data_IF_685781037049
#
_entry.id   IF_685781037049
#
_cell.length_a   1.000
_cell.length_b   1.000
_cell.length_c   1.000
_cell.angle_alpha   90.00
_cell.angle_beta   90.00
_cell.angle_gamma   90.00
#
_symmetry.space_group_name_H-M   'P 1'
#
loop_
_entity.id
_entity.type
_entity.pdbx_description
1 polymer ?
#
# COMPACT_ATOMS: atom_id res chain seq x y z
N UNK A 1 7.36 -16.59 4.33
CA UNK A 1 7.47 -15.15 4.45
C UNK A 1 5.87 -14.95 4.30
N UNK A 2 5.71 -13.85 5.36
CA UNK A 2 4.58 -13.42 5.49
C UNK A 2 4.33 -11.99 4.89
N UNK A 3 2.90 -12.01 4.27
CA UNK A 3 2.70 -10.83 3.36
C UNK A 3 1.52 -9.92 4.12
N UNK A 4 1.19 -8.96 4.54
CA UNK A 4 -0.04 -8.45 4.84
C UNK A 4 -1.25 -7.70 3.38
N UNK A 5 -2.17 -8.14 3.43
CA UNK A 5 -3.10 -7.31 1.94
C UNK A 5 -3.80 -6.28 2.67
N UNK A 6 -4.18 -5.55 2.15
CA UNK A 6 -5.16 -4.20 1.95
C UNK A 6 -5.80 -3.70 1.04
N UNK A 7 -7.01 -3.58 1.10
CA UNK A 7 -8.24 -2.96 -0.31
C UNK A 7 -8.94 -1.80 0.41
N UNK A 8 -9.49 -1.22 -0.53
CA UNK A 8 -10.32 -0.09 -0.17
C UNK A 8 -10.17 0.86 0.83
N UNK A 9 -8.87 1.72 0.44
CA UNK A 9 -8.85 2.29 2.01
C UNK A 9 -9.24 3.61 2.21
N UNK A 10 -10.07 4.21 1.17
CA UNK A 10 -10.98 5.15 1.32
C UNK A 10 -11.04 6.75 2.55
N UNK A 11 -9.32 6.84 2.06
CA UNK A 11 -8.73 8.11 3.44
C UNK A 11 -8.89 7.30 4.61
N UNK A 12 -9.38 6.21 5.39
CA UNK A 12 -9.42 6.28 6.47
C UNK A 12 -8.07 5.52 6.83
N UNK A 13 -7.15 6.68 7.57
CA UNK A 13 -6.50 6.85 7.99
C UNK A 13 -6.13 6.28 9.68
N UNK A 14 -6.87 5.81 9.77
CA UNK A 14 -7.24 5.17 11.40
C UNK A 14 -6.98 3.17 11.67
N UNK A 15 -8.04 3.07 10.26
CA UNK A 15 -7.71 1.88 10.26
C UNK A 15 -6.46 1.46 9.15
N UNK A 16 -6.09 2.62 8.47
CA UNK A 16 -4.14 2.08 7.63
C UNK A 16 -3.31 2.25 8.57
N UNK A 17 -3.93 2.75 9.76
CA UNK A 17 -2.63 2.65 10.63
C UNK A 17 -2.90 1.71 11.36
N UNK A 18 -3.79 1.31 12.06
CA UNK A 18 -4.22 -0.78 12.77
C UNK A 18 -4.25 -1.63 12.01
N UNK A 19 -3.93 -1.69 10.78
CA UNK A 19 -3.67 -2.47 9.76
C UNK A 19 -1.75 -2.73 9.63
N UNK A 20 -1.27 -1.59 9.63
CA UNK A 20 0.24 -1.24 9.33
C UNK A 20 0.76 -2.02 10.93
N UNK A 21 0.12 -1.67 12.33
CA UNK A 21 0.97 -1.64 13.20
C UNK A 21 0.94 -3.41 13.42
N UNK A 22 -0.53 -3.49 12.94
CA UNK A 22 -0.56 -5.65 13.17
C UNK A 22 0.53 -5.94 11.99
N UNK A 23 0.31 -5.56 11.06
CA UNK A 23 1.28 -6.46 10.07
C UNK A 23 2.69 -6.50 10.23
N UNK A 24 3.21 -5.59 11.30
CA UNK A 24 4.61 -5.48 11.24
C UNK A 24 4.68 -6.13 13.04
N UNK A 25 3.79 -6.33 14.08
CA UNK A 25 3.45 -7.13 14.32
C UNK A 25 3.62 -8.79 14.34
N UNK A 26 3.31 -8.77 13.29
CA UNK A 26 3.14 -10.27 12.47
C UNK A 26 4.64 -10.42 12.15
N UNK A 27 5.11 -9.39 11.69
CA UNK A 27 6.47 -9.68 10.97
C UNK A 27 6.15 -9.98 9.74
N UNK A 28 5.49 -9.18 8.94
CA UNK A 28 5.01 -9.17 7.62
C UNK A 28 6.66 -8.37 7.04
N UNK A 29 6.49 -8.97 5.56
CA UNK A 29 7.96 -8.44 4.82
C UNK A 29 7.60 -7.96 3.73
N UNK A 30 6.13 -8.17 3.63
CA UNK A 30 5.44 -7.25 2.47
C UNK A 30 4.38 -6.91 2.51
N UNK A 31 3.80 -5.78 2.04
CA UNK A 31 2.35 -5.64 2.03
C UNK A 31 1.79 -4.94 0.69
N UNK A 32 0.94 -5.88 0.44
CA UNK A 32 0.16 -5.37 -0.94
C UNK A 32 -0.94 -4.44 -0.77
N UNK A 33 -1.18 -3.51 -1.24
CA UNK A 33 -2.70 -2.71 -1.07
C UNK A 33 -3.37 -2.23 -2.78
N UNK A 34 -4.28 -3.01 -2.75
CA UNK A 34 -4.99 -3.53 -4.20
C UNK A 34 -5.51 -2.11 -4.62
N UNK A 35 -5.65 -0.88 -4.05
CA UNK A 35 -6.30 0.57 -4.42
C UNK A 35 -7.22 0.89 -3.80
N UNK A 36 -7.96 1.72 -4.59
CA UNK A 36 -9.14 2.67 -3.58
C UNK A 36 -8.59 3.87 -2.24
N UNK A 37 -7.59 3.99 -2.81
CA UNK A 37 -6.64 5.14 -2.09
C UNK A 37 -7.03 6.49 -1.85
N UNK A 38 -8.25 6.84 -2.34
CA UNK A 38 -8.86 7.85 -3.21
C UNK A 38 -7.97 9.00 -2.76
N UNK A 39 -6.73 9.71 -1.57
CA UNK A 39 -6.11 10.71 -1.72
C UNK A 39 -4.96 10.69 -1.54
N UNK A 40 -3.90 11.35 -1.87
CA UNK A 40 -2.49 11.03 -1.79
C UNK A 40 -1.82 11.09 -0.95
N UNK A 41 -2.47 11.55 0.09
CA UNK A 41 -2.14 11.37 2.08
C UNK A 41 -1.78 10.55 2.53
N UNK A 42 -2.91 8.91 1.86
CA UNK A 42 -2.75 7.68 2.35
C UNK A 42 -1.41 6.96 2.30
N UNK A 43 -0.66 7.51 1.14
CA UNK A 43 0.52 6.95 0.94
C UNK A 43 1.57 7.14 1.81
N UNK A 44 1.56 8.53 2.52
CA UNK A 44 2.12 9.00 4.08
C UNK A 44 1.77 7.89 4.70
N UNK A 45 0.35 7.29 4.92
CA UNK A 45 0.62 6.31 6.12
C UNK A 45 1.42 4.98 5.58
N UNK A 46 0.86 4.67 4.32
CA UNK A 46 1.28 3.11 3.96
C UNK A 46 2.62 3.58 4.30
N UNK A 47 3.56 4.49 4.10
CA UNK A 47 5.19 4.30 4.21
C UNK A 47 5.71 3.66 5.75
N UNK A 48 4.69 3.97 6.57
CA UNK A 48 5.18 3.76 7.77
C UNK A 48 5.20 2.45 8.15
N UNK A 49 4.48 1.06 6.96
CA UNK A 49 5.07 0.00 6.70
C UNK A 49 6.62 -0.13 6.94
N UNK A 50 7.69 -0.83 7.11
CA UNK A 50 8.90 -0.80 7.13
C UNK A 50 9.80 -1.67 6.08
N UNK A 51 8.32 -2.71 5.79
CA UNK A 51 8.80 -3.25 4.82
C UNK A 51 8.15 -3.05 3.37
N UNK A 52 8.83 -3.61 2.30
CA UNK A 52 8.12 -3.32 0.48
C UNK A 52 6.89 -3.28 0.74
N UNK A 53 6.26 -2.64 0.32
CA UNK A 53 5.06 -1.75 -0.26
C UNK A 53 4.66 -2.03 -1.61
N UNK A 54 3.41 -2.92 -2.23
CA UNK A 54 2.75 -2.39 -3.64
C UNK A 54 1.60 -2.33 -3.55
N UNK A 55 1.56 -1.20 -4.50
CA UNK A 55 0.31 -0.91 -4.56
C UNK A 55 -0.23 -0.80 -6.38
N UNK A 56 -1.56 -1.09 -6.61
CA UNK A 56 -2.22 -1.15 -7.54
C UNK A 56 -3.39 0.19 -7.44
N UNK A 57 -3.67 1.03 -8.52
CA UNK A 57 -4.72 1.78 -8.98
C UNK A 57 -5.94 1.15 -8.34
N UNK A 58 -6.73 1.24 -7.64
CA UNK A 58 -8.54 1.31 -7.66
C UNK A 58 -9.13 2.34 -8.40
N UNK A 59 -10.45 2.69 -8.83
CA UNK A 59 -11.57 3.17 -9.58
C UNK A 59 -11.48 4.25 -8.80
N UNK A 60 -11.19 4.68 -7.54
CA UNK A 60 -11.74 5.88 -6.97
C UNK A 60 -10.27 6.48 -6.47
N UNK A 61 -8.80 6.49 -7.15
CA UNK A 61 -7.74 7.21 -7.09
C UNK A 61 -7.89 8.00 -8.01
N UNK A 62 -8.67 9.07 -7.77
CA UNK A 62 -8.52 10.30 -8.43
C UNK A 62 -7.04 10.79 -8.70
N UNK A 63 -6.05 10.92 -8.08
CA UNK A 63 -4.82 11.79 -8.38
C UNK A 63 -4.19 10.82 -8.05
N UNK A 64 -3.93 10.37 -9.51
CA UNK A 64 -3.08 9.72 -10.02
C UNK A 64 -1.60 9.94 -9.92
N UNK A 65 -1.55 11.31 -10.51
CA UNK A 65 -0.14 11.94 -10.55
C UNK A 65 0.46 12.23 -9.51
N UNK A 66 -0.19 12.92 -7.97
CA UNK A 66 0.89 13.13 -6.85
C UNK A 66 0.46 11.81 -6.03
N UNK A 67 -0.15 10.54 -6.47
CA UNK A 67 -0.07 9.60 -5.96
C UNK A 67 1.03 8.96 -6.28
N UNK A 68 1.69 8.88 -7.25
CA UNK A 68 2.48 8.34 -8.31
C UNK A 68 4.57 8.83 -8.15
N UNK A 69 3.98 10.71 -7.79
CA UNK A 69 5.05 11.27 -7.37
C UNK A 69 5.41 10.96 -5.79
N UNK A 70 4.83 10.18 -5.38
CA UNK A 70 5.26 9.62 -3.68
C UNK A 70 5.51 8.15 -3.95
N UNK A 71 5.91 7.19 -5.27
CA UNK A 71 6.46 6.07 -4.94
C UNK A 71 8.01 6.09 -5.33
N UNK A 72 8.38 5.04 -4.74
CA UNK A 72 9.85 5.02 -4.94
C UNK A 72 10.48 3.88 -4.44
N UNK A 73 11.38 3.14 -4.52
CA UNK A 73 11.89 1.79 -4.31
C UNK A 73 11.39 0.66 -3.47
N UNK A 74 10.56 1.44 -2.50
CA UNK A 74 9.98 0.51 -1.05
C UNK A 74 8.63 0.83 -0.95
N UNK A 75 7.94 1.99 -1.71
CA UNK A 75 6.64 2.24 -1.75
C UNK A 75 6.09 2.33 -3.39
N UNK A 76 6.10 1.09 -3.67
CA UNK A 76 6.17 1.01 -5.29
C UNK A 76 4.22 1.06 -5.58
N UNK A 77 4.07 1.70 -6.72
CA UNK A 77 2.83 1.88 -7.46
C UNK A 77 3.24 1.06 -8.58
N UNK A 78 2.47 0.48 -9.23
CA UNK A 78 2.58 -0.25 -10.23
C UNK A 78 1.76 -0.56 -11.50
N UNK A 79 0.62 0.46 -11.51
CA UNK A 79 -0.46 1.33 -12.46
C UNK A 79 -1.28 0.10 -11.80
N UNK A 80 -2.55 -0.41 -12.93
CA UNK A 80 -3.45 -1.32 -12.95
C UNK A 80 -3.29 -2.82 -12.35
N UNK A 81 -1.92 -3.23 -12.40
CA UNK A 81 -1.53 -4.55 -11.77
C UNK A 81 -0.50 -4.45 -11.78
N UNK A 82 -0.19 -5.55 -10.67
CA UNK A 82 0.86 -6.29 -10.20
C UNK A 82 0.81 -7.31 -9.62
N UNK A 83 2.16 -8.35 -10.25
CA UNK A 83 2.25 -9.90 -10.44
C UNK A 83 3.58 -9.73 -10.04
N UNK A 84 3.52 -10.80 -8.95
CA UNK A 84 5.01 -11.01 -8.28
C UNK A 84 5.12 -11.99 -7.43
N UNK A 85 6.52 -12.78 -7.51
CA UNK A 85 6.68 -13.79 -6.38
C UNK A 85 6.98 -13.22 -5.04
N UNK A 86 6.65 -14.17 -4.18
CA UNK A 86 7.46 -13.92 -2.92
C UNK A 86 7.72 -15.13 -2.31
N UNK A 87 8.33 -15.30 -1.78
CA UNK A 87 9.32 -16.79 -0.90
C UNK A 87 9.73 -17.92 -1.63
N UNK A 88 10.16 -16.92 -2.76
CA UNK A 88 11.18 -18.81 -3.40
C UNK A 88 9.94 -19.54 -3.87
#
# INVERSE_FOLDING_TARGET
>A
MRVAILSDIHDNLWNVSTAIRHAREMNCEALLCCGDLCSPFVMDRLRLFTGAVHIVFGNNDADLFRITKKSDDRVKVHGEFFEGKFGG
#
